data_IF_600614040805
#
_entry.id   IF_600614040805
#
_cell.length_a   1.000
_cell.length_b   1.000
_cell.length_c   1.000
_cell.angle_alpha   90.00
_cell.angle_beta   90.00
_cell.angle_gamma   90.00
#
_symmetry.space_group_name_H-M   'P 1'
#
loop_
_entity.id
_entity.type
_entity.pdbx_description
1 polymer ?
#
# COMPACT_ATOMS: atom_id res chain seq x y z
N UNK A 1 -7.41 -5.83 -9.74
CA UNK A 1 -7.86 -6.64 -8.91
C UNK A 1 -6.64 -7.61 -9.26
N UNK A 2 -5.40 -7.83 -7.83
CA UNK A 2 -4.26 -8.51 -8.13
C UNK A 2 -4.36 -10.01 -7.90
N UNK A 3 -3.83 -10.46 -9.44
CA UNK A 3 -4.44 -12.35 -9.41
C UNK A 3 -2.95 -12.81 -9.93
N UNK A 4 -1.67 -11.68 -10.11
CA UNK A 4 -0.08 -12.22 -10.04
C UNK A 4 0.86 -11.18 -8.77
N UNK A 5 0.84 -11.98 -8.04
CA UNK A 5 2.06 -10.45 -6.96
C UNK A 5 3.14 -10.71 -7.73
N UNK A 6 3.96 -11.28 -8.40
CA UNK A 6 5.42 -11.17 -8.99
C UNK A 6 5.26 -10.18 -10.42
N UNK A 7 4.37 -10.26 -11.53
CA UNK A 7 3.78 -9.73 -12.19
C UNK A 7 3.60 -8.05 -11.87
N UNK A 8 3.04 -7.91 -11.16
CA UNK A 8 2.69 -6.44 -10.72
C UNK A 8 3.58 -5.89 -9.94
N UNK A 9 4.14 -6.46 -8.87
CA UNK A 9 5.75 -6.11 -8.40
C UNK A 9 5.52 -5.20 -7.30
N UNK A 10 4.22 -5.40 -6.56
CA UNK A 10 3.34 -4.61 -5.68
C UNK A 10 3.19 -5.90 -4.42
N UNK A 11 3.13 -4.97 -3.31
CA UNK A 11 3.16 -6.20 -1.55
C UNK A 11 2.12 -6.15 -2.17
N UNK A 12 1.02 -6.71 -1.55
CA UNK A 12 -0.51 -7.45 -1.00
C UNK A 12 -0.53 -8.73 -1.11
N UNK A 13 -1.73 -9.13 -1.22
CA UNK A 13 -2.50 -10.82 -1.45
C UNK A 13 -3.20 -10.53 -2.89
N UNK A 14 -3.11 -11.90 -3.49
CA UNK A 14 -4.24 -12.00 -4.11
C UNK A 14 -5.61 -11.57 -4.17
N UNK A 15 -6.51 -11.03 -5.04
CA UNK A 15 -7.52 -10.55 -4.86
C UNK A 15 -7.29 -9.03 -3.86
N UNK A 16 -6.20 -8.36 -3.87
CA UNK A 16 -6.07 -6.89 -3.22
C UNK A 16 -6.28 -5.82 -4.29
N UNK A 17 -6.84 -4.96 -4.58
CA UNK A 17 -7.26 -3.61 -5.42
C UNK A 17 -7.08 -2.49 -4.41
N UNK A 18 -6.80 -1.48 -6.15
CA UNK A 18 -6.88 0.01 -5.27
C UNK A 18 -6.86 1.08 -6.05
N UNK A 19 -6.61 1.91 -6.05
CA UNK A 19 -6.61 3.45 -7.13
C UNK A 19 -5.89 4.44 -6.53
N UNK A 20 -5.18 4.98 -7.09
CA UNK A 20 -4.75 6.34 -6.98
C UNK A 20 -5.24 7.52 -7.63
N UNK A 21 -4.82 8.64 -6.92
CA UNK A 21 -5.33 9.90 -7.72
C UNK A 21 -4.30 11.12 -8.41
N UNK A 22 -4.54 11.94 -9.33
CA UNK A 22 -3.74 12.94 -9.92
C UNK A 22 -2.65 13.60 -9.27
N UNK A 23 -3.50 13.96 -7.69
CA UNK A 23 -3.22 14.96 -6.65
C UNK A 23 -1.97 13.86 -5.54
N UNK A 24 -2.14 12.79 -6.12
CA UNK A 24 -1.03 11.61 -4.93
C UNK A 24 -1.65 10.86 -3.96
N UNK A 25 -2.77 11.04 -3.53
CA UNK A 25 -3.55 10.03 -2.79
C UNK A 25 -3.61 8.70 -3.12
N UNK A 26 -3.82 7.67 -2.16
CA UNK A 26 -3.61 6.41 -2.60
C UNK A 26 -4.63 5.39 -1.49
N UNK A 27 -5.53 4.59 -2.56
CA UNK A 27 -6.70 3.99 -1.77
C UNK A 27 -6.62 2.63 -1.78
N UNK A 28 -5.69 1.93 -0.79
CA UNK A 28 -5.58 0.32 -0.69
C UNK A 28 -6.56 -0.28 0.02
N UNK A 29 -7.16 -1.62 -0.55
CA UNK A 29 -8.06 -2.69 -0.37
C UNK A 29 -7.42 -3.83 -0.34
N UNK A 30 -7.25 -4.66 0.85
CA UNK A 30 -6.33 -5.84 0.76
C UNK A 30 -7.96 -7.10 1.68
N UNK A 31 -8.59 -7.30 1.10
CA UNK A 31 -9.56 -8.17 1.95
C UNK A 31 -8.91 -9.37 2.92
N UNK A 32 -7.89 -10.07 2.05
CA UNK A 32 -7.33 -11.29 2.68
C UNK A 32 -6.59 -10.80 4.07
N UNK A 33 -5.67 -9.38 4.22
CA UNK A 33 -5.63 -8.81 4.86
C UNK A 33 -6.02 -7.98 6.27
N UNK A 34 -7.86 -7.93 5.50
CA UNK A 34 -8.40 -7.21 6.22
C UNK A 34 -8.16 -5.65 6.12
N UNK A 35 -7.91 -5.33 5.11
CA UNK A 35 -6.96 -4.14 5.17
C UNK A 35 -8.04 -3.16 4.12
N UNK A 36 -8.64 -1.73 4.72
CA UNK A 36 -9.25 -0.73 3.71
C UNK A 36 -8.46 0.62 4.32
N UNK A 37 -7.76 1.14 3.51
CA UNK A 37 -6.93 2.55 4.14
C UNK A 37 -7.31 3.50 3.47
N UNK A 38 -6.66 4.48 3.28
CA UNK A 38 -6.44 5.79 2.43
C UNK A 38 -5.88 6.50 2.82
N UNK A 39 -4.50 6.79 1.87
CA UNK A 39 -3.36 8.29 2.36
C UNK A 39 -3.81 9.38 1.36
N UNK A 40 -4.61 10.15 2.10
CA UNK A 40 -4.67 11.87 2.04
C UNK A 40 -3.48 12.63 1.79
N UNK A 41 -3.03 13.04 0.69
CA UNK A 41 -1.79 14.11 0.85
C UNK A 41 -2.21 15.52 0.26
N UNK A 42 -1.40 16.06 1.09
CA UNK A 42 -2.10 17.59 -0.07
C UNK A 42 -0.57 17.75 -1.01
N UNK A 43 -0.20 16.96 -1.37
CA UNK A 43 1.01 17.08 -2.29
C UNK A 43 1.05 17.24 -3.90
N UNK A 44 1.33 18.77 -4.38
CA UNK A 44 1.49 18.48 -5.99
C UNK A 44 2.31 20.00 -6.29
N UNK A 45 3.20 19.69 -7.25
CA UNK A 45 3.49 18.72 -7.66
C UNK A 45 4.56 17.71 -6.83
N UNK A 46 4.27 16.09 -7.17
CA UNK A 46 5.30 15.37 -6.35
C UNK A 46 6.65 15.31 -6.33
N UNK A 47 7.40 16.08 -7.68
CA UNK A 47 8.46 15.92 -7.78
C UNK A 47 9.46 14.52 -7.14
N UNK A 48 9.05 13.76 -8.23
CA UNK A 48 9.67 12.53 -7.10
C UNK A 48 9.54 11.69 -6.44
N UNK A 49 8.92 12.17 -5.14
CA UNK A 49 8.85 11.86 -4.06
C UNK A 49 7.71 10.01 -4.22
N UNK A 50 8.59 9.00 -3.64
CA UNK A 50 7.45 7.75 -3.49
C UNK A 50 6.97 7.24 -2.08
N UNK A 51 6.20 8.35 -1.55
CA UNK A 51 5.57 8.32 -0.65
C UNK A 51 4.67 7.23 -0.51
N UNK A 52 3.73 7.13 -1.60
CA UNK A 52 2.77 5.95 -1.47
C UNK A 52 3.54 4.83 -1.62
N UNK A 53 4.54 4.18 -2.47
CA UNK A 53 5.01 3.13 -2.25
C UNK A 53 5.30 2.80 -0.82
N UNK A 54 5.96 3.62 0.07
CA UNK A 54 6.75 3.35 1.62
C UNK A 54 5.15 3.24 2.14
N UNK A 55 4.36 3.75 2.14
CA UNK A 55 3.07 3.70 3.01
C UNK A 55 2.19 2.63 2.80
N UNK A 56 2.49 2.22 1.82
CA UNK A 56 1.78 0.65 1.27
C UNK A 56 2.96 -0.53 1.73
N UNK A 57 3.97 -0.41 1.65
CA UNK A 57 4.83 -1.27 2.25
C UNK A 57 5.09 -1.00 4.32
N UNK A 58 5.05 0.35 4.67
CA UNK A 58 4.74 0.30 6.18
C UNK A 58 3.87 -0.36 7.05
N UNK A 59 2.62 -0.27 6.49
CA UNK A 59 0.85 -0.44 6.85
C UNK A 59 1.16 -2.20 6.87
N UNK A 60 1.48 -2.69 5.65
CA UNK A 60 2.19 -4.32 5.52
C UNK A 60 3.12 -4.51 6.55
N UNK A 61 3.37 -3.86 6.70
CA UNK A 61 4.61 -3.94 7.77
C UNK A 61 4.32 -3.86 9.39
N UNK A 62 3.29 -3.15 9.46
CA UNK A 62 2.62 -2.94 10.49
C UNK A 62 1.66 -4.23 11.45
N UNK A 63 1.01 -5.20 10.23
CA UNK A 63 0.33 -5.87 10.71
C UNK A 63 1.11 -7.46 11.13
N UNK A 64 2.73 -7.25 10.87
CA UNK A 64 3.29 -8.35 11.61
C UNK A 64 3.68 -8.08 12.95
N UNK A 65 3.56 -9.36 13.50
CA UNK A 65 4.04 -9.04 15.22
C UNK A 65 5.56 -8.52 15.22
N UNK A 66 6.28 -7.75 16.08
CA UNK A 66 6.92 -7.52 16.15
C UNK A 66 7.93 -8.66 17.28
N UNK A 67 8.97 -9.60 16.52
CA UNK A 67 9.29 -10.16 16.88
C UNK A 67 10.07 -10.16 18.11
N UNK A 68 9.58 -10.75 19.33
CA UNK A 68 10.52 -10.31 20.64
C UNK A 68 11.57 -10.94 20.48
N UNK A 69 12.70 -10.23 20.82
CA UNK A 69 13.83 -11.04 20.70
C UNK A 69 14.33 -11.85 22.20
N UNK A 70 15.15 -13.14 21.67
CA UNK A 70 15.48 -13.74 22.51
C UNK A 70 17.23 -13.19 22.48
#
# INVERSE_FOLDING_TARGET
MNNDLGYFGELGTEGAYGWGSAYFPQYPVDPKEKIVARLMTQLKPANGIDLNQKFKVMMYQALIERRAGK
#
